data_IF_442582169636
#
_entry.id   IF_442582169636
#
_cell.length_a   1.000
_cell.length_b   1.000
_cell.length_c   1.000
_cell.angle_alpha   90.00
_cell.angle_beta   90.00
_cell.angle_gamma   90.00
#
_symmetry.space_group_name_H-M   'P 1'
#
loop_
_entity.id
_entity.type
_entity.pdbx_description
1 polymer ?
#
# COMPACT_ATOMS: atom_id res chain seq x y z
N UNK A 1 -16.91 -2.16 42.32
CA UNK A 1 -15.37 -2.69 42.40
C UNK A 1 -15.57 -3.72 40.71
N UNK A 2 -16.32 -4.81 40.88
CA UNK A 2 -16.30 -5.89 39.36
C UNK A 2 -16.59 -4.56 37.97
N UNK A 3 -17.57 -4.20 37.79
CA UNK A 3 -17.96 -2.99 36.93
C UNK A 3 -16.75 -1.86 36.80
N UNK A 4 -16.05 -1.71 37.51
CA UNK A 4 -14.72 -1.11 36.77
C UNK A 4 -13.82 -1.23 36.50
N UNK A 5 -13.42 -2.76 37.22
CA UNK A 5 -12.21 -3.38 36.80
C UNK A 5 -12.47 -3.95 35.10
N UNK A 6 -13.88 -4.15 35.07
CA UNK A 6 -14.43 -4.93 33.82
C UNK A 6 -14.13 -3.56 32.34
N UNK A 7 -14.45 -2.12 32.60
CA UNK A 7 -13.92 -0.86 32.19
C UNK A 7 -13.06 -0.69 31.70
N UNK A 8 -11.99 -0.62 33.14
CA UNK A 8 -10.62 -0.93 33.10
C UNK A 8 -9.88 -1.72 31.72
N UNK A 9 -10.63 -3.05 31.97
CA UNK A 9 -9.74 -3.70 31.00
C UNK A 9 -10.63 -3.36 29.74
N UNK A 10 -11.55 -3.31 29.58
CA UNK A 10 -12.17 -2.88 27.88
C UNK A 10 -11.30 -1.89 27.35
N UNK A 11 -11.24 -0.67 28.20
CA UNK A 11 -10.34 0.87 27.97
C UNK A 11 -8.87 0.09 27.53
N UNK A 12 -8.16 -0.89 28.43
CA UNK A 12 -7.17 -1.29 28.45
C UNK A 12 -6.72 -2.12 27.08
N UNK A 13 -7.81 -3.01 26.57
CA UNK A 13 -7.63 -4.04 25.39
C UNK A 13 -8.08 -2.90 24.40
N UNK A 14 -8.47 -1.91 24.01
CA UNK A 14 -8.87 -1.07 23.44
C UNK A 14 -7.50 -0.25 22.79
N UNK A 15 -7.22 -0.01 24.30
CA UNK A 15 -5.55 1.14 23.84
C UNK A 15 -4.34 -0.07 23.40
N UNK A 16 -4.48 -0.90 23.90
CA UNK A 16 -3.16 -2.32 23.27
C UNK A 16 -3.52 -2.75 22.08
N UNK A 17 -4.75 -2.17 21.31
CA UNK A 17 -4.72 -2.69 19.78
C UNK A 17 -4.28 -1.79 18.98
N UNK A 18 -4.68 -1.06 19.41
CA UNK A 18 -3.52 0.70 18.82
C UNK A 18 -2.33 0.73 18.65
N UNK A 19 -1.65 -0.01 19.95
CA UNK A 19 -0.18 0.18 19.74
C UNK A 19 0.69 -0.64 18.34
N UNK A 20 0.44 -0.48 17.42
CA UNK A 20 1.15 -0.43 15.97
C UNK A 20 2.41 0.31 16.39
N UNK A 21 3.68 0.28 15.17
CA UNK A 21 4.22 1.23 15.22
C UNK A 21 3.73 1.58 14.05
N UNK A 22 3.85 3.37 13.82
CA UNK A 22 3.70 3.88 12.87
C UNK A 22 4.94 4.48 12.15
N UNK A 23 5.74 3.06 12.08
CA UNK A 23 7.32 3.45 11.15
C UNK A 23 6.92 3.49 9.52
N UNK A 24 6.09 2.95 9.08
CA UNK A 24 5.25 2.98 7.69
C UNK A 24 4.93 4.32 7.93
N UNK A 25 3.72 5.09 8.09
CA UNK A 25 3.36 6.09 8.44
C UNK A 25 4.07 7.25 8.09
N UNK A 26 4.96 7.01 9.45
CA UNK A 26 5.60 8.31 9.91
C UNK A 26 6.67 8.29 8.59
N UNK A 27 7.23 7.21 7.78
CA UNK A 27 8.38 7.43 6.61
C UNK A 27 7.18 8.21 5.56
N UNK A 28 6.52 7.38 4.81
CA UNK A 28 5.80 8.05 4.26
C UNK A 28 4.87 9.15 3.90
N UNK A 29 4.72 9.87 5.18
CA UNK A 29 4.32 11.34 5.58
C UNK A 29 5.39 12.25 5.34
N UNK A 30 6.42 11.89 5.81
CA UNK A 30 7.92 12.44 5.31
C UNK A 30 8.33 12.48 4.31
N UNK A 31 8.67 11.57 3.30
CA UNK A 31 8.69 11.52 2.06
C UNK A 31 8.09 12.19 1.65
N UNK A 32 6.30 12.14 1.81
CA UNK A 32 5.49 12.76 0.73
C UNK A 32 5.88 14.60 1.23
N UNK A 33 5.57 14.91 2.66
CA UNK A 33 5.95 15.81 2.93
C UNK A 33 7.04 16.82 2.08
N UNK A 34 8.25 15.94 1.89
CA UNK A 34 9.66 16.37 1.62
C UNK A 34 9.83 16.49 -0.31
N UNK A 35 9.04 15.58 -0.87
CA UNK A 35 9.07 15.57 -1.84
C UNK A 35 8.02 16.69 -2.73
N UNK A 36 6.84 16.71 -1.94
CA UNK A 36 5.85 17.09 -2.37
C UNK A 36 4.72 15.57 -3.26
N UNK A 37 3.88 16.02 -3.92
CA UNK A 37 2.82 15.38 -4.23
C UNK A 37 2.91 15.17 -5.79
N UNK A 38 3.42 15.70 -6.52
CA UNK A 38 4.09 15.43 -7.62
C UNK A 38 5.04 14.83 -7.56
N UNK A 39 5.91 14.87 -6.95
CA UNK A 39 7.28 14.06 -7.01
C UNK A 39 7.24 12.60 -6.45
N UNK A 40 6.34 12.65 -5.48
CA UNK A 40 6.04 11.48 -4.44
C UNK A 40 5.32 10.44 -5.21
N UNK A 41 4.09 11.18 -6.22
CA UNK A 41 3.64 10.09 -7.04
C UNK A 41 5.05 9.91 -7.98
N UNK A 42 5.87 10.67 -9.17
CA UNK A 42 6.59 9.87 -9.57
C UNK A 42 7.17 8.73 -9.21
N UNK A 43 7.84 9.35 -8.01
CA UNK A 43 9.05 8.17 -7.25
C UNK A 43 7.38 7.11 -7.05
N UNK A 44 6.42 6.99 -6.80
CA UNK A 44 5.77 5.34 -6.28
C UNK A 44 5.62 5.06 -7.53
N UNK A 45 5.60 5.57 -9.04
CA UNK A 45 5.07 5.21 -9.88
C UNK A 45 6.19 4.72 -10.47
N UNK A 46 8.13 4.72 -9.92
CA UNK A 46 9.24 3.74 -10.38
C UNK A 46 8.86 2.89 -9.44
N UNK A 47 8.58 2.72 -8.21
CA UNK A 47 8.67 1.80 -7.03
C UNK A 47 7.74 0.54 -7.50
N UNK A 48 6.39 1.14 -8.11
CA UNK A 48 5.69 -0.13 -8.34
C UNK A 48 5.60 -0.77 -9.69
N UNK A 49 6.29 0.04 -10.55
CA UNK A 49 6.74 -0.61 -12.04
C UNK A 49 7.70 -1.91 -11.54
N UNK A 50 8.81 -0.86 -10.81
CA UNK A 50 9.49 -2.42 -10.65
C UNK A 50 9.25 -3.58 -10.01
N UNK A 51 8.49 -2.94 -8.53
CA UNK A 51 7.81 -4.17 -8.22
C UNK A 51 6.59 -5.11 -8.55
N UNK A 52 5.96 -4.89 -9.71
CA UNK A 52 5.24 -5.61 -10.74
C UNK A 52 5.97 -5.51 -12.40
N UNK A 53 6.91 -6.45 -12.26
CA UNK A 53 7.23 -6.47 -13.58
C UNK A 53 6.51 -6.56 -14.68
N UNK A 54 5.28 -7.06 -14.73
CA UNK A 54 4.48 -7.96 -15.53
C UNK A 54 3.27 -6.80 -15.21
N UNK A 55 2.92 -6.05 -14.45
CA UNK A 55 1.59 -4.94 -14.51
C UNK A 55 1.86 -4.30 -15.68
N UNK A 56 0.58 -3.89 -15.89
CA UNK A 56 -0.28 -3.03 -17.22
C UNK A 56 0.08 -1.78 -16.71
N UNK A 57 0.57 -0.68 -17.97
CA UNK A 57 0.66 0.65 -17.26
C UNK A 57 -0.34 1.32 -16.76
N UNK A 58 -1.62 0.71 -16.84
CA UNK A 58 -3.07 1.04 -16.04
C UNK A 58 -2.83 0.67 -14.80
N UNK A 59 -2.54 -0.48 -14.73
CA UNK A 59 -3.05 -1.30 -13.73
C UNK A 59 -1.92 -0.33 -12.74
N UNK A 60 -0.20 -0.58 -12.86
CA UNK A 60 -0.02 0.53 -11.52
C UNK A 60 -0.14 1.92 -11.59
N UNK A 61 -0.65 2.50 -12.55
CA UNK A 61 -0.84 3.60 -12.72
C UNK A 61 -2.38 4.29 -11.35
N UNK A 62 -3.20 3.11 -11.56
CA UNK A 62 -4.05 2.95 -10.37
C UNK A 62 -3.68 2.52 -9.81
N UNK A 63 -3.04 2.15 -9.32
CA UNK A 63 -2.18 1.69 -7.71
C UNK A 63 -1.82 2.55 -7.19
N UNK A 64 -0.75 3.59 -8.16
CA UNK A 64 -0.39 4.62 -7.43
C UNK A 64 -1.10 5.86 -6.97
N UNK A 65 -2.86 5.99 -7.92
CA UNK A 65 -3.33 6.62 -7.84
C UNK A 65 -3.81 6.85 -6.35
N UNK A 66 -4.19 5.29 -5.70
CA UNK A 66 -4.51 5.15 -4.63
C UNK A 66 -3.85 5.14 -3.55
N UNK A 67 -2.73 4.74 -3.33
CA UNK A 67 -1.69 4.91 -2.59
C UNK A 67 -1.08 6.32 -2.43
N UNK A 68 -0.85 7.28 -3.62
CA UNK A 68 -1.10 9.22 -3.19
C UNK A 68 -2.14 9.56 -2.51
N UNK A 69 -3.19 9.25 -2.91
CA UNK A 69 -4.68 9.14 -2.40
C UNK A 69 -5.22 8.90 -1.20
N UNK A 70 -4.50 7.77 -0.45
CA UNK A 70 -4.41 7.89 1.01
C UNK A 70 -3.18 7.95 1.42
N UNK A 71 -2.28 8.79 0.80
CA UNK A 71 -1.19 9.35 1.74
C UNK A 71 -1.44 10.65 1.54
N UNK A 72 -2.08 11.37 1.14
CA UNK A 72 -2.59 12.73 1.23
C UNK A 72 -3.40 12.79 2.37
N UNK A 73 -4.20 12.11 2.50
CA UNK A 73 -5.67 11.75 3.39
C UNK A 73 -5.38 11.53 4.77
N UNK A 74 -4.23 10.29 4.87
CA UNK A 74 -3.92 9.92 6.31
C UNK A 74 -2.88 10.88 7.08
N UNK A 75 -2.16 11.63 6.07
CA UNK A 75 -0.87 12.55 6.22
C UNK A 75 -1.51 14.16 6.81
N UNK A 76 -2.92 14.00 6.60
CA UNK A 76 -3.12 15.53 7.17
C UNK A 76 -2.90 15.64 8.44
N UNK A 77 -3.23 17.15 9.00
CA UNK A 77 -3.46 17.63 9.67
C UNK A 77 -4.99 16.74 10.12
N UNK A 78 -4.90 16.27 12.01
CA UNK A 78 -6.52 15.90 12.05
C UNK A 78 -6.75 14.56 11.53
N UNK A 79 -5.82 14.28 10.57
CA UNK A 79 -6.28 12.35 10.23
C UNK A 79 -6.48 11.69 11.21
N UNK A 80 -7.69 10.84 10.92
CA UNK A 80 -7.39 9.33 11.82
C UNK A 80 -6.51 8.64 12.52
N UNK A 81 -5.64 8.08 13.68
CA UNK A 81 -4.90 8.03 14.17
C UNK A 81 -4.81 6.43 13.57
N UNK A 82 -5.65 5.81 13.13
CA UNK A 82 -5.99 4.66 12.18
C UNK A 82 -5.83 4.77 10.50
N UNK A 83 -5.84 5.52 10.35
CA UNK A 83 -6.32 6.28 8.95
C UNK A 83 -5.25 5.34 7.76
N UNK A 84 -3.91 5.23 8.20
CA UNK A 84 -3.15 4.49 7.60
C UNK A 84 -3.64 3.03 7.33
N UNK A 85 -3.17 2.34 8.26
CA UNK A 85 -3.74 1.10 8.43
C UNK A 85 -4.86 0.25 7.72
N UNK A 86 -6.11 1.48 8.35
CA UNK A 86 -7.43 0.83 7.65
C UNK A 86 -7.40 1.29 5.90
N UNK A 87 -6.74 2.17 5.50
CA UNK A 87 -6.87 2.68 3.92
C UNK A 87 -5.42 1.59 3.41
N UNK A 88 -4.70 1.10 4.04
CA UNK A 88 -3.57 -0.01 3.62
C UNK A 88 -3.88 -1.72 3.58
N UNK A 89 -5.42 -2.22 4.42
CA UNK A 89 -5.83 -3.07 4.38
C UNK A 89 -6.79 -2.57 3.57
N UNK A 90 -7.38 -1.61 3.31
CA UNK A 90 -8.90 -1.82 2.10
C UNK A 90 -8.13 -1.71 0.57
N UNK A 91 -6.65 -1.44 0.39
CA UNK A 91 -5.99 -1.64 -0.93
C UNK A 91 -5.48 -3.16 -1.11
N UNK A 92 -5.42 -4.05 -0.12
CA UNK A 92 -4.72 -5.19 -0.23
C UNK A 92 -5.75 -6.11 -0.06
N UNK A 93 -6.90 -5.72 0.42
CA UNK A 93 -8.37 -6.33 0.42
C UNK A 93 -8.80 -6.37 -1.32
N UNK A 94 -8.79 -4.91 -1.43
CA UNK A 94 -8.90 -4.89 -2.83
C UNK A 94 -7.98 -5.58 -4.05
N UNK A 95 -6.95 -5.67 -3.52
CA UNK A 95 -5.76 -6.75 -4.57
C UNK A 95 -6.51 -8.31 -4.48
N UNK A 96 -7.62 -8.50 -3.26
CA UNK A 96 -7.86 -9.72 -3.68
C UNK A 96 -9.40 -9.71 -4.70
N UNK A 97 -9.78 -8.95 -5.14
CA UNK A 97 -10.83 -9.02 -6.06
C UNK A 97 -10.66 -9.75 -7.18
N UNK A 98 -11.76 -10.55 -7.62
CA UNK A 98 -11.63 -11.21 -9.10
C UNK A 98 -10.63 -10.44 -10.31
N UNK A 99 -11.56 -8.71 -10.44
CA UNK A 99 -11.13 -8.08 -11.16
C UNK A 99 -10.59 -6.75 -10.69
N UNK A 100 -10.03 -7.03 -9.91
CA UNK A 100 -8.70 -5.93 -9.38
C UNK A 100 -8.32 -5.54 -10.07
N UNK A 101 -8.27 -3.93 -10.45
CA UNK A 101 -7.54 -3.25 -11.33
C UNK A 101 -6.09 -2.82 -10.53
N UNK A 102 -5.69 -3.99 -9.59
CA UNK A 102 -4.45 -3.48 -9.42
C UNK A 102 -3.38 -4.60 -10.05
N UNK A 103 -2.00 -4.53 -10.08
CA UNK A 103 -1.29 -5.76 -10.37
C UNK A 103 -1.04 -6.71 -9.17
N UNK A 104 -0.79 -7.66 -9.43
CA UNK A 104 -0.62 -8.62 -8.29
C UNK A 104 0.65 -9.68 -8.45
N UNK A 105 1.51 -9.89 -7.78
CA UNK A 105 2.54 -11.39 -7.84
C UNK A 105 1.40 -12.41 -8.09
N UNK A 106 2.89 -13.06 -9.02
CA UNK A 106 2.09 -14.65 -8.83
C UNK A 106 2.12 -15.45 -7.15
N UNK A 107 1.01 -16.04 -7.00
CA UNK A 107 0.82 -16.36 -5.81
C UNK A 107 0.00 -15.20 -5.16
N UNK A 108 -0.51 -14.16 -5.17
CA UNK A 108 -2.05 -13.19 -4.24
C UNK A 108 -2.78 -14.45 -4.32
N UNK A 109 -3.67 -14.81 -5.24
CA UNK A 109 -4.88 -15.77 -5.08
C UNK A 109 -5.02 -16.72 -3.93
N UNK A 110 -3.50 -17.40 -3.67
CA UNK A 110 -3.73 -18.15 -2.55
C UNK A 110 -3.19 -17.25 -1.16
N UNK A 111 -2.85 -16.18 -1.61
CA UNK A 111 -2.36 -15.36 0.17
C UNK A 111 -4.13 -14.60 0.39
N UNK A 112 -4.70 -14.54 -0.90
CA UNK A 112 -6.43 -14.07 -1.04
C UNK A 112 -7.13 -14.89 0.36
N UNK A 113 -7.06 -16.24 0.37
CA UNK A 113 -7.66 -17.08 1.06
C UNK A 113 -7.16 -17.11 2.44
N UNK A 114 -6.01 -16.77 2.96
CA UNK A 114 -5.96 -15.97 4.34
C UNK A 114 -6.15 -14.62 5.12
N UNK A 115 -6.55 -14.59 6.22
CA UNK A 115 -7.27 -13.74 7.37
C UNK A 115 -5.77 -12.74 8.03
N UNK A 116 -6.45 -11.65 8.26
CA UNK A 116 -6.00 -10.40 9.29
C UNK A 116 -3.96 -10.38 9.16
N UNK A 117 -3.35 -10.86 9.71
CA UNK A 117 -1.71 -10.95 9.53
C UNK A 117 -1.55 -11.64 8.84
N UNK A 118 -1.90 -13.28 8.86
CA UNK A 118 -1.46 -13.63 7.92
C UNK A 118 -1.81 -13.46 6.41
N UNK A 119 -2.32 -13.39 5.93
CA UNK A 119 -3.10 -12.41 4.51
C UNK A 119 -1.77 -11.14 4.15
N UNK A 120 -1.50 -10.37 5.48
CA UNK A 120 -0.37 -9.47 5.36
C UNK A 120 0.77 -9.86 5.22
N UNK A 121 1.25 -10.59 5.91
CA UNK A 121 2.39 -11.28 5.65
C UNK A 121 2.64 -11.77 4.59
N UNK A 122 1.57 -13.04 4.41
CA UNK A 122 1.84 -13.65 2.97
C UNK A 122 1.95 -12.84 1.82
N UNK A 123 1.39 -11.72 1.41
CA UNK A 123 1.39 -10.54 0.43
C UNK A 123 2.64 -10.21 0.58
N UNK A 124 3.32 -9.56 1.80
CA UNK A 124 4.84 -9.10 2.01
C UNK A 124 5.74 -9.46 1.36
N UNK A 125 5.69 -10.99 1.43
CA UNK A 125 6.23 -12.12 1.39
C UNK A 125 6.81 -12.33 -0.65
N UNK A 126 5.51 -12.43 -1.00
CA UNK A 126 5.41 -12.03 -2.53
C UNK A 126 6.87 -11.83 -3.37
N UNK A 127 7.23 -12.43 -4.56
CA UNK A 127 8.39 -11.65 -5.57
C UNK A 127 7.94 -12.00 -6.51
N UNK A 128 8.76 -10.99 -7.96
CA UNK A 128 8.19 -11.64 -9.01
C UNK A 128 9.82 -12.51 -9.36
N UNK A 129 9.86 -12.93 -11.00
CA UNK A 129 10.65 -13.18 -10.87
C UNK A 129 11.43 -11.84 -11.70
N UNK A 130 12.70 -11.28 -12.33
CA UNK A 130 13.31 -11.01 -13.07
C UNK A 130 13.35 -11.00 -13.84
N UNK A 131 12.94 -9.49 -14.69
CA UNK A 131 12.39 -9.59 -16.33
C UNK A 131 13.81 -10.18 -16.84
N UNK A 132 13.56 -11.22 -17.79
CA UNK A 132 15.35 -12.02 -18.08
C UNK A 132 15.25 -11.03 -19.70
N UNK A 133 13.59 -10.57 -20.15
CA UNK A 133 14.07 -10.27 -21.79
C UNK A 133 13.53 -8.80 -21.79
N UNK A 134 14.34 -7.60 -21.89
CA UNK A 134 13.27 -6.47 -22.10
C UNK A 134 13.35 -6.15 -23.31
N UNK A 135 12.28 -5.46 -23.26
CA UNK A 135 11.49 -4.66 -24.94
C UNK A 135 11.58 -3.24 -24.92
N UNK A 136 11.99 -2.58 -23.75
CA UNK A 136 12.44 -1.36 -24.18
C UNK A 136 13.12 -1.03 -25.45
N UNK A 137 12.94 0.19 -26.53
CA UNK A 137 13.78 0.81 -27.11
C UNK A 137 13.71 2.12 -27.61
N UNK A 138 14.62 2.55 -27.13
CA UNK A 138 14.34 4.78 -27.39
C UNK A 138 14.07 4.67 -28.56
N UNK A 139 12.80 5.77 -28.45
CA UNK A 139 12.22 6.09 -29.86
C UNK A 139 12.72 7.51 -30.04
N UNK A 140 12.69 7.89 -31.27
CA UNK A 140 13.30 8.68 -32.30
C UNK A 140 12.76 10.11 -31.53
N UNK A 141 13.57 11.32 -31.50
CA UNK A 141 12.63 12.33 -31.41
C UNK A 141 11.82 12.72 -32.06
N UNK A 142 11.44 12.40 -33.21
CA UNK A 142 10.34 12.51 -33.85
C UNK A 142 8.77 11.85 -33.11
N UNK A 143 9.28 10.97 -32.37
CA UNK A 143 8.39 9.80 -31.59
C UNK A 143 7.71 10.68 -30.52
N UNK A 144 8.64 11.22 -29.43
CA UNK A 144 8.84 11.60 -28.67
C UNK A 144 8.57 13.23 -27.99
N UNK A 145 8.75 14.70 -29.42
CA UNK A 145 8.54 15.49 -29.20
C UNK A 145 6.77 15.98 -29.90
#
# INVERSE_FOLDING_TARGET
MKRVLVLLLAVAFGHALERGRDYEKNKVCKEFSHLGKEDFTSLSLVLYSRKFPSGTFEQVSQLVKEVVSLTEACCAEGADPDCYDTRTSALSAKSCESNSPFPVHPGTAECCTKEGLERKLCMAALKHQPQEFPTYVEPTNDEIC
#
